data_IF_114968724379
#
_entry.id   IF_114968724379
#
_cell.length_a   1.000
_cell.length_b   1.000
_cell.length_c   1.000
_cell.angle_alpha   90.00
_cell.angle_beta   90.00
_cell.angle_gamma   90.00
#
_symmetry.space_group_name_H-M   'P 1'
#
loop_
_entity.id
_entity.type
_entity.pdbx_description
1 polymer ?
#
# COMPACT_ATOMS: atom_id res chain seq x y z
N UNK A 1 12.70 11.30 -9.99
CA UNK A 1 12.67 12.67 -9.71
C UNK A 1 13.35 13.82 -10.29
N UNK A 2 13.05 14.45 -11.41
CA UNK A 2 14.38 14.96 -11.70
C UNK A 2 14.91 16.58 -11.38
N UNK A 3 14.45 16.85 -10.20
CA UNK A 3 14.31 18.19 -9.17
C UNK A 3 15.36 17.45 -7.99
N UNK A 4 14.74 16.34 -7.81
CA UNK A 4 16.25 16.24 -6.60
C UNK A 4 16.99 15.33 -6.62
N UNK A 5 16.83 14.51 -7.89
CA UNK A 5 18.03 13.84 -8.72
C UNK A 5 17.87 12.13 -8.12
N UNK A 6 16.53 11.61 -7.76
CA UNK A 6 16.53 10.78 -7.34
C UNK A 6 15.50 9.67 -8.04
N UNK A 7 16.53 8.40 -8.28
CA UNK A 7 16.08 7.54 -8.75
C UNK A 7 15.27 6.20 -8.03
N UNK A 8 14.00 5.67 -8.53
CA UNK A 8 13.35 4.69 -8.38
C UNK A 8 13.11 3.70 -8.93
N UNK A 9 13.65 2.45 -8.60
CA UNK A 9 13.74 1.22 -8.99
C UNK A 9 13.08 -0.11 -8.49
N UNK A 10 12.20 -0.77 -9.34
CA UNK A 10 11.71 -2.17 -9.13
C UNK A 10 11.81 -3.12 -10.07
N UNK A 11 12.20 -4.48 -9.37
CA UNK A 11 11.81 -5.51 -10.42
C UNK A 11 10.65 -6.46 -9.31
N UNK A 12 9.97 -7.23 -10.34
CA UNK A 12 8.61 -7.94 -9.40
C UNK A 12 10.03 -9.30 -8.93
N UNK A 13 9.28 -9.13 -7.19
CA UNK A 13 10.16 -10.23 -6.50
C UNK A 13 11.43 -10.39 -6.02
N UNK A 14 12.15 -8.50 -6.06
CA UNK A 14 13.42 -7.84 -5.77
C UNK A 14 13.03 -6.91 -5.31
N UNK A 15 12.40 -6.44 -4.79
CA UNK A 15 12.26 -5.29 -3.90
C UNK A 15 12.26 -4.15 -4.93
N UNK A 16 12.00 -2.48 -3.98
CA UNK A 16 12.09 -1.91 -4.41
C UNK A 16 13.20 -0.89 -4.23
N UNK A 17 13.61 0.30 -4.83
CA UNK A 17 15.17 1.26 -4.05
C UNK A 17 14.65 2.56 -4.88
N UNK A 18 15.46 3.32 -4.23
CA UNK A 18 15.34 4.52 -4.11
C UNK A 18 17.48 4.87 -4.36
N UNK A 19 17.46 5.41 -5.15
CA UNK A 19 19.36 5.41 -5.59
C UNK A 19 20.11 4.09 -5.29
N UNK A 20 19.68 3.03 -5.26
CA UNK A 20 20.52 1.91 -5.21
C UNK A 20 20.28 1.73 -3.25
N UNK A 21 19.53 2.36 -2.83
CA UNK A 21 19.31 1.76 -1.84
C UNK A 21 17.50 0.82 -1.61
N UNK A 22 17.48 0.00 -0.78
CA UNK A 22 15.94 -0.51 -0.56
C UNK A 22 15.24 -0.20 0.44
N UNK A 23 13.90 0.49 -0.16
CA UNK A 23 12.92 0.78 0.07
C UNK A 23 12.09 0.18 0.84
N UNK A 24 11.10 0.63 1.75
CA UNK A 24 10.11 -0.22 2.25
C UNK A 24 8.62 1.07 2.72
N UNK A 25 7.67 1.00 2.64
CA UNK A 25 6.67 1.52 2.70
C UNK A 25 6.35 1.63 4.27
N UNK A 26 5.85 2.97 4.93
CA UNK A 26 5.69 3.45 6.36
C UNK A 26 5.37 2.04 7.35
N UNK A 27 6.23 2.52 8.22
CA UNK A 27 5.31 1.37 9.57
C UNK A 27 4.26 1.83 10.31
N UNK A 28 3.71 3.07 10.21
CA UNK A 28 2.44 3.47 10.75
C UNK A 28 1.28 2.74 10.42
N UNK A 29 0.63 2.19 11.97
CA UNK A 29 -0.42 1.44 11.59
C UNK A 29 -1.76 2.27 12.51
N UNK A 30 -2.06 3.55 12.76
CA UNK A 30 -3.31 4.32 12.96
C UNK A 30 -3.15 5.63 11.76
N UNK A 31 -4.47 5.77 11.24
CA UNK A 31 -4.42 6.56 10.23
C UNK A 31 -4.21 7.90 10.40
N UNK A 32 -4.87 8.32 11.97
CA UNK A 32 -4.76 9.84 12.74
C UNK A 32 -3.13 10.11 12.47
N UNK A 33 -1.74 9.25 12.20
CA UNK A 33 -0.48 9.56 12.33
C UNK A 33 -0.18 9.70 11.00
N UNK A 34 -0.90 9.48 10.04
CA UNK A 34 -0.15 9.29 8.89
C UNK A 34 -0.53 10.45 7.84
N UNK A 35 0.61 11.30 7.11
CA UNK A 35 0.49 11.98 6.41
C UNK A 35 0.61 10.97 4.75
N UNK A 36 -1.15 11.20 3.97
CA UNK A 36 -1.19 11.12 2.62
C UNK A 36 -1.83 12.11 1.65
N UNK A 37 -0.53 11.69 0.82
CA UNK A 37 -0.83 12.11 -0.75
C UNK A 37 -1.98 12.20 -1.86
N UNK A 38 -2.36 12.80 -2.68
CA UNK A 38 -3.53 13.65 -3.16
C UNK A 38 -3.25 14.24 -4.58
N UNK A 39 -3.95 13.73 -5.45
CA UNK A 39 -4.24 15.47 -6.59
C UNK A 39 -5.56 15.97 -6.55
N UNK A 40 -5.99 16.70 -7.64
CA UNK A 40 -7.04 17.45 -7.22
C UNK A 40 -7.87 17.24 -8.93
N UNK A 41 -8.96 17.31 -8.71
CA UNK A 41 -10.19 16.77 -9.55
C UNK A 41 -10.38 18.41 -10.38
N UNK A 42 -9.66 19.05 -11.23
CA UNK A 42 -9.56 19.71 -12.47
C UNK A 42 -9.82 19.24 -13.50
N UNK A 43 -10.11 17.75 -14.10
CA UNK A 43 -10.15 17.65 -15.23
C UNK A 43 -12.14 17.54 -15.71
N UNK A 44 -12.33 18.23 -17.14
CA UNK A 44 -13.80 18.01 -17.22
C UNK A 44 -14.69 16.81 -17.67
N UNK A 45 -15.39 17.06 -16.32
CA UNK A 45 -16.21 15.54 -16.31
C UNK A 45 -15.56 15.00 -14.51
N UNK A 46 -14.88 15.39 -14.27
CA UNK A 46 -14.68 15.33 -13.03
C UNK A 46 -15.58 15.44 -11.79
N UNK A 47 -16.03 15.04 -10.96
CA UNK A 47 -16.92 15.02 -9.68
C UNK A 47 -16.29 15.80 -8.65
N UNK A 48 -16.10 17.41 -8.39
CA UNK A 48 -15.39 18.12 -7.89
C UNK A 48 -16.12 18.13 -6.44
N UNK A 49 -17.37 18.04 -6.30
CA UNK A 49 -18.11 17.94 -4.92
C UNK A 49 -17.50 16.41 -4.57
N UNK A 50 -18.04 15.99 -4.56
CA UNK A 50 -17.34 14.15 -4.36
C UNK A 50 -16.11 14.29 -3.83
N UNK A 51 -14.92 14.49 -4.48
CA UNK A 51 -13.72 14.50 -4.63
C UNK A 51 -13.34 15.71 -3.01
N UNK A 52 -13.86 16.52 -3.30
CA UNK A 52 -13.91 17.97 -2.02
C UNK A 52 -13.95 17.18 -0.41
N UNK A 53 -15.18 16.36 -0.71
CA UNK A 53 -16.00 15.47 0.57
C UNK A 53 -15.30 14.69 0.82
N UNK A 54 -15.03 13.54 -0.32
CA UNK A 54 -13.87 12.58 0.34
C UNK A 54 -12.35 13.12 0.69
N UNK A 55 -11.89 14.30 0.13
CA UNK A 55 -10.28 15.09 0.77
C UNK A 55 -11.13 15.32 2.17
N UNK A 56 -12.48 15.95 2.11
CA UNK A 56 -12.28 16.50 4.24
C UNK A 56 -12.93 15.15 5.01
N UNK A 57 -13.18 14.18 4.95
CA UNK A 57 -13.14 12.79 5.76
C UNK A 57 -12.05 12.34 5.63
N UNK A 58 -11.08 12.15 4.69
CA UNK A 58 -9.68 11.89 4.93
C UNK A 58 -8.91 13.23 5.62
N UNK A 59 -9.10 14.15 5.33
CA UNK A 59 -8.04 15.49 6.34
C UNK A 59 -8.76 15.20 8.06
N UNK A 60 -9.85 14.80 8.35
CA UNK A 60 -10.55 14.92 9.62
C UNK A 60 -9.72 13.64 10.01
N UNK A 61 -9.33 12.72 9.97
CA UNK A 61 -8.91 11.37 10.19
C UNK A 61 -7.18 10.85 10.09
N UNK A 62 -6.85 11.77 9.56
CA UNK A 62 -5.14 11.83 9.39
C UNK A 62 -4.73 13.26 9.79
N UNK A 63 -3.19 13.02 9.87
CA UNK A 63 -2.25 13.86 10.59
C UNK A 63 -1.95 15.10 9.64
N UNK A 64 -1.96 14.87 8.17
CA UNK A 64 -2.41 16.01 7.27
C UNK A 64 -2.26 15.30 6.17
N UNK A 65 -2.51 15.95 4.36
CA UNK A 65 -2.19 15.64 3.74
C UNK A 65 -1.22 16.73 2.57
N UNK A 66 -0.69 16.05 1.79
CA UNK A 66 -0.19 16.52 0.84
C UNK A 66 -0.32 16.71 -0.73
N UNK A 67 -0.47 17.66 -1.88
CA UNK A 67 -0.37 17.60 -2.89
C UNK A 67 1.00 18.07 -4.02
N UNK A 68 1.19 16.87 -3.97
CA UNK A 68 2.66 16.87 -4.61
C UNK A 68 2.54 16.99 -6.03
N UNK A 69 1.52 16.20 -6.92
CA UNK A 69 1.04 17.00 -7.97
C UNK A 69 1.82 16.03 -9.56
N UNK A 70 2.60 14.99 -9.32
CA UNK A 70 2.48 13.72 -9.71
C UNK A 70 2.60 12.24 -9.14
N UNK A 71 1.06 11.66 -9.67
CA UNK A 71 0.55 10.56 -9.07
C UNK A 71 1.80 9.54 -9.23
N UNK A 72 2.47 9.52 -9.76
CA UNK A 72 3.86 8.70 -10.45
C UNK A 72 5.24 9.13 -9.00
N UNK A 73 5.48 9.93 -8.77
CA UNK A 73 6.07 10.05 -7.12
C UNK A 73 5.23 10.08 -6.61
N UNK A 74 4.04 10.17 -6.53
CA UNK A 74 3.19 10.29 -4.92
C UNK A 74 3.50 8.98 -4.27
N UNK A 75 2.80 7.68 -5.52
CA UNK A 75 3.21 6.18 -5.24
C UNK A 75 4.56 5.93 -4.93
N UNK A 76 5.73 6.72 -5.22
CA UNK A 76 7.02 6.09 -5.24
C UNK A 76 7.38 7.05 -3.51
N UNK A 77 6.71 8.21 -3.24
CA UNK A 77 7.07 8.23 -1.69
C UNK A 77 6.21 7.69 -1.07
N UNK A 78 5.39 6.88 -1.27
CA UNK A 78 4.82 5.90 -0.46
C UNK A 78 5.48 4.69 -0.24
N UNK A 79 6.07 4.37 -1.48
CA UNK A 79 7.02 2.85 -1.07
C UNK A 79 8.69 3.26 -0.88
N UNK A 80 8.93 4.46 -0.21
CA UNK A 80 9.83 5.03 0.23
C UNK A 80 9.49 5.38 1.91
N UNK A 81 8.60 5.35 2.17
CA UNK A 81 7.97 5.99 3.33
C UNK A 81 7.84 6.99 3.58
N UNK A 82 8.01 8.38 2.50
CA UNK A 82 8.01 9.49 2.89
C UNK A 82 6.18 9.83 3.30
N UNK A 83 5.47 9.21 2.73
CA UNK A 83 4.05 9.53 2.78
C UNK A 83 3.08 8.22 2.87
N UNK A 84 2.02 8.20 4.00
CA UNK A 84 1.73 6.31 4.21
C UNK A 84 1.36 6.37 3.87
N UNK A 85 0.23 6.84 2.81
CA UNK A 85 -0.95 6.75 1.38
C UNK A 85 -1.43 7.65 0.71
N UNK A 86 -1.92 7.20 -0.53
CA UNK A 86 -2.43 7.82 -1.83
C UNK A 86 -3.58 7.66 -1.69
N UNK A 87 -4.55 8.63 -2.37
CA UNK A 87 -5.62 7.96 -3.31
C UNK A 87 -5.54 9.20 -4.13
N UNK A 88 -6.08 8.86 -5.70
CA UNK A 88 -7.20 9.68 -6.61
C UNK A 88 -7.29 9.31 -7.70
N UNK A 89 -8.30 10.11 -8.36
CA UNK A 89 -9.21 9.84 -9.54
C UNK A 89 -9.01 10.03 -10.58
N UNK A 90 -8.95 9.51 -11.73
CA UNK A 90 -8.64 9.95 -13.50
C UNK A 90 -7.72 9.88 -13.97
N UNK A 91 -6.75 9.13 -12.68
CA UNK A 91 -5.41 8.04 -13.14
C UNK A 91 -5.16 7.86 -14.58
N UNK A 92 -4.75 7.73 -14.98
CA UNK A 92 -4.42 6.90 -16.77
C UNK A 92 -3.77 5.74 -16.26
N UNK A 93 -3.43 4.56 -17.30
CA UNK A 93 -2.18 3.18 -16.65
C UNK A 93 -0.82 3.79 -16.35
N UNK A 94 -0.48 4.89 -17.57
CA UNK A 94 0.97 5.37 -17.29
C UNK A 94 1.01 6.08 -15.96
N UNK A 95 0.05 6.47 -15.48
CA UNK A 95 0.23 7.45 -14.40
C UNK A 95 0.44 6.61 -13.16
N UNK A 96 -0.01 5.06 -12.91
CA UNK A 96 0.42 4.20 -11.74
C UNK A 96 1.24 3.39 -11.94
N UNK A 97 0.98 2.59 -13.23
CA UNK A 97 1.99 1.49 -14.02
C UNK A 97 3.30 0.95 -12.87
N UNK A 98 3.99 2.10 -12.94
CA UNK A 98 5.66 1.79 -12.59
C UNK A 98 5.24 1.98 -10.54
N UNK A 99 4.47 3.39 -10.43
CA UNK A 99 4.45 3.35 -8.73
C UNK A 99 3.50 2.14 -7.85
N UNK A 100 2.61 1.14 -9.12
CA UNK A 100 2.03 -0.15 -8.44
C UNK A 100 3.40 -1.29 -7.83
N UNK A 101 4.47 -1.39 -9.35
CA UNK A 101 5.08 -2.34 -8.67
C UNK A 101 6.15 -1.32 -7.38
N UNK A 102 6.23 -0.17 -7.22
CA UNK A 102 7.30 0.01 -6.63
C UNK A 102 6.90 -0.18 -4.84
N UNK A 103 5.42 0.34 -5.17
CA UNK A 103 4.77 0.30 -3.85
C UNK A 103 4.37 -1.42 -3.64
N UNK A 104 4.24 -2.22 -4.23
CA UNK A 104 3.78 -3.65 -4.42
C UNK A 104 5.52 -4.58 -3.57
N UNK A 105 6.24 -3.95 -3.88
CA UNK A 105 7.94 -4.66 -4.09
C UNK A 105 8.32 -3.79 -2.87
N UNK A 106 7.78 -2.88 -2.62
CA UNK A 106 8.36 -2.19 -1.30
C UNK A 106 7.63 -2.79 0.23
N UNK A 107 6.36 -3.79 -0.19
CA UNK A 107 5.11 -4.20 0.95
C UNK A 107 4.24 -3.17 1.22
N UNK A 108 4.02 -2.64 0.21
CA UNK A 108 2.45 -1.96 0.96
C UNK A 108 1.10 -2.87 -0.46
N UNK A 109 0.26 -2.22 -0.36
CA UNK A 109 -0.84 -2.59 -0.97
C UNK A 109 -1.19 -1.44 -1.68
N UNK A 110 -2.29 -1.84 -3.05
CA UNK A 110 -2.67 -0.71 -3.99
C UNK A 110 -3.76 -1.73 -5.12
N UNK A 111 -4.72 -0.68 -5.23
CA UNK A 111 -6.04 -1.17 -5.11
C UNK A 111 -7.02 0.43 -5.55
N UNK A 112 -8.11 -0.08 -5.92
CA UNK A 112 -9.36 0.93 -6.41
C UNK A 112 -9.86 1.42 -4.96
N UNK A 113 -10.55 2.25 -4.88
CA UNK A 113 -11.41 2.83 -3.56
C UNK A 113 -12.11 1.73 -2.91
N UNK A 114 -12.24 0.44 -3.60
CA UNK A 114 -13.28 -0.42 -2.85
C UNK A 114 -12.36 -1.79 -2.16
N UNK A 115 -10.79 -1.25 -2.94
CA UNK A 115 -10.04 -2.48 -2.18
C UNK A 115 -9.03 -3.54 -3.19
N UNK A 116 -9.69 -3.16 -4.58
CA UNK A 116 -9.95 -4.65 -5.72
C UNK A 116 -8.74 -4.12 -6.43
N UNK A 117 -8.33 -5.17 -7.40
CA UNK A 117 -7.08 -5.00 -8.32
C UNK A 117 -7.36 -4.02 -9.50
N UNK A 118 -8.45 -3.53 -9.78
CA UNK A 118 -9.01 -3.27 -11.48
C UNK A 118 -8.54 -1.57 -11.12
N UNK A 119 -7.95 -1.20 -10.26
CA UNK A 119 -7.44 0.60 -10.06
C UNK A 119 -6.84 0.83 -11.73
N UNK A 120 -6.30 0.50 -12.39
CA UNK A 120 -5.69 1.53 -13.51
C UNK A 120 -7.09 1.21 -14.91
N UNK A 121 -8.03 0.30 -14.70
CA UNK A 121 -9.29 0.62 -15.69
C UNK A 121 -10.40 1.50 -14.99
N UNK A 122 -10.53 1.06 -13.02
CA UNK A 122 -11.47 2.29 -12.90
C UNK A 122 -10.98 3.48 -12.67
N UNK A 123 -10.29 3.88 -13.24
CA UNK A 123 -9.30 5.08 -12.56
C UNK A 123 -9.52 5.83 -11.18
N UNK A 124 -9.29 5.10 -10.23
CA UNK A 124 -9.37 5.05 -8.98
C UNK A 124 -8.35 4.40 -8.21
N UNK A 125 -7.35 5.00 -7.76
CA UNK A 125 -6.06 4.42 -7.22
C UNK A 125 -6.00 4.89 -5.49
N UNK A 126 -5.73 3.74 -4.94
CA UNK A 126 -5.29 3.91 -3.61
C UNK A 126 -4.58 3.35 -3.40
N UNK A 127 -3.40 3.31 -2.31
CA UNK A 127 -1.98 2.89 -1.81
C UNK A 127 -1.50 3.29 -0.56
N UNK A 128 -0.92 2.42 0.31
CA UNK A 128 -0.29 2.06 1.38
C UNK A 128 -0.05 1.34 2.45
N UNK A 129 0.97 1.44 3.27
CA UNK A 129 1.15 0.80 4.25
C UNK A 129 -0.17 -0.40 4.13
N UNK A 130 -0.04 -1.92 4.55
CA UNK A 130 -1.49 -2.48 4.94
C UNK A 130 -2.38 -2.15 5.68
N UNK A 131 -2.09 -2.16 6.99
CA UNK A 131 -2.87 -0.93 8.04
C UNK A 131 -3.37 -0.08 7.60
N UNK A 132 -2.73 0.81 6.87
CA UNK A 132 -3.22 1.87 6.42
C UNK A 132 -4.26 2.13 5.13
N UNK A 133 -3.70 0.97 4.25
CA UNK A 133 -4.54 0.28 3.44
C UNK A 133 -5.86 0.34 3.34
N UNK A 134 -6.07 -1.00 4.59
CA UNK A 134 -7.46 -1.44 5.26
C UNK A 134 -8.20 -0.37 6.01
N UNK A 135 -7.46 0.76 6.46
CA UNK A 135 -8.57 1.84 7.02
C UNK A 135 -8.54 3.04 6.05
N UNK A 136 -8.11 2.95 5.28
CA UNK A 136 -8.19 3.69 3.64
C UNK A 136 -9.75 3.47 3.03
N UNK A 137 -9.54 2.22 2.62
CA UNK A 137 -10.63 0.90 2.23
C UNK A 137 -12.29 1.32 2.41
N UNK A 138 -12.31 1.61 3.50
CA UNK A 138 -14.26 1.79 4.25
C UNK A 138 -14.20 3.47 4.44
N UNK A 139 -13.21 4.29 4.39
CA UNK A 139 -13.17 5.71 4.26
C UNK A 139 -13.34 6.19 2.97
N UNK A 140 -12.55 5.69 1.99
CA UNK A 140 -13.31 6.05 0.51
C UNK A 140 -14.14 5.16 -0.49
N UNK A 141 -14.66 3.66 0.02
CA UNK A 141 -15.29 3.08 -0.59
C UNK A 141 -16.82 3.83 -1.13
N UNK A 142 -17.47 4.35 0.19
CA UNK A 142 -18.05 5.01 -0.58
C UNK A 142 -18.39 6.53 -1.18
N UNK A 143 -17.36 6.67 -2.05
CA UNK A 143 -16.89 7.40 -2.94
C UNK A 143 -16.37 6.87 -4.56
N UNK A 144 -16.44 5.86 -4.26
CA UNK A 144 -16.34 4.91 -5.28
C UNK A 144 -17.71 4.62 -6.25
N UNK A 145 -17.27 4.97 -7.69
CA UNK A 145 -18.30 4.57 -8.46
C UNK A 145 -18.72 3.07 -8.57
N UNK A 146 -17.91 2.17 -8.51
CA UNK A 146 -17.64 0.66 -8.27
C UNK A 146 -17.72 0.02 -7.53
N UNK A 147 -18.52 0.39 -6.13
CA UNK A 147 -19.07 0.44 -4.74
C UNK A 147 -20.39 -0.29 -4.49
N UNK A 148 -20.82 -1.37 -5.67
CA UNK A 148 -21.78 -2.40 -6.36
C UNK A 148 -21.27 -3.35 -4.93
N UNK A 149 -23.03 -4.23 -4.65
CA UNK A 149 -23.29 -4.98 -3.55
C UNK A 149 -22.41 -6.58 -4.26
N UNK A 150 -21.08 -6.79 -4.91
CA UNK A 150 -20.76 -8.27 -5.15
C UNK A 150 -19.61 -8.16 -4.33
N UNK A 151 -18.82 -7.40 -3.71
CA UNK A 151 -16.83 -7.52 -3.50
C UNK A 151 -16.79 -7.16 -2.47
N UNK A 152 -17.65 -7.04 -1.29
CA UNK A 152 -16.83 -7.28 -0.16
C UNK A 152 -16.58 -8.12 0.96
N UNK A 153 -17.12 -9.56 0.02
CA UNK A 153 -17.06 -10.65 0.71
C UNK A 153 -15.44 -10.88 -0.07
N UNK A 154 -15.16 -10.98 -0.92
CA UNK A 154 -13.25 -11.26 -1.98
C UNK A 154 -12.35 -10.23 -0.76
N UNK A 155 -13.13 -8.68 -0.52
CA UNK A 155 -11.56 -7.61 0.19
C UNK A 155 -11.88 -8.47 1.39
N UNK A 156 -12.66 -8.99 2.02
CA UNK A 156 -12.01 -9.45 3.67
C UNK A 156 -11.67 -10.90 3.61
N UNK A 157 -11.76 -11.96 2.52
CA UNK A 157 -11.25 -12.72 2.53
C UNK A 157 -9.53 -12.64 2.22
N UNK A 158 -9.28 -11.66 1.30
CA UNK A 158 -7.83 -11.77 0.82
C UNK A 158 -7.08 -11.01 1.78
N UNK A 159 -8.02 -10.20 2.61
CA UNK A 159 -7.29 -9.73 3.75
C UNK A 159 -6.76 -10.23 4.74
N UNK A 160 -7.67 -11.64 5.51
CA UNK A 160 -7.59 -12.70 6.31
C UNK A 160 -6.56 -13.26 5.44
N UNK A 161 -6.24 -13.86 4.24
CA UNK A 161 -5.41 -14.50 4.04
C UNK A 161 -3.97 -14.40 3.89
N UNK A 162 -3.93 -13.21 3.74
CA UNK A 162 -2.55 -12.28 3.98
C UNK A 162 -2.16 -12.08 5.41
N UNK A 163 -3.23 -12.04 6.37
CA UNK A 163 -2.66 -12.33 7.65
C UNK A 163 -2.56 -13.20 8.52
N UNK A 164 -2.78 -14.29 7.59
CA UNK A 164 -2.72 -16.22 8.22
C UNK A 164 -1.34 -16.43 7.12
N UNK A 165 -1.00 -16.16 6.34
CA UNK A 165 0.27 -16.30 5.91
C UNK A 165 1.31 -15.43 6.57
N UNK A 166 1.10 -14.94 7.21
CA UNK A 166 2.17 -13.85 7.50
C UNK A 166 2.46 -14.44 9.08
N UNK A 167 1.34 -14.70 10.01
CA UNK A 167 1.70 -15.65 11.44
C UNK A 167 2.03 -17.20 10.99
N UNK A 168 1.76 -17.58 9.89
CA UNK A 168 2.29 -18.77 9.28
C UNK A 168 3.75 -18.73 9.11
N UNK A 169 4.17 -17.55 8.48
CA UNK A 169 5.50 -17.20 8.64
C UNK A 169 6.58 -17.04 9.04
N UNK A 170 6.36 -16.75 10.65
CA UNK A 170 6.65 -16.36 11.83
C UNK A 170 6.71 -17.37 12.77
N UNK A 171 6.03 -18.08 12.47
CA UNK A 171 5.92 -19.55 13.79
C UNK A 171 7.31 -19.90 13.59
N UNK A 172 7.89 -20.03 14.99
CA UNK A 172 9.45 -20.37 15.13
C UNK A 172 9.37 -22.12 14.49
N UNK A 173 10.09 -21.97 13.80
CA UNK A 173 10.84 -23.93 13.19
C UNK A 173 10.53 -24.92 14.68
N UNK A 174 9.58 -25.30 14.67
CA UNK A 174 9.65 -26.77 15.42
C UNK A 174 11.34 -27.24 15.58
N UNK A 175 11.68 -27.69 17.05
CA UNK A 175 13.23 -28.06 16.77
C UNK A 175 13.05 -29.03 17.21
N UNK A 176 13.68 -30.08 16.29
CA UNK A 176 14.06 -31.26 16.36
C UNK A 176 14.43 -31.83 17.82
N UNK A 177 13.56 -33.10 18.01
CA UNK A 177 13.66 -33.57 19.75
C UNK A 177 15.06 -34.01 19.38
N UNK A 178 16.08 -33.36 20.69
CA UNK A 178 17.66 -33.56 20.46
C UNK A 178 17.41 -35.33 20.96
N UNK A 179 18.71 -36.14 20.03
CA UNK A 179 18.69 -37.75 20.37
C UNK A 179 19.62 -37.92 21.92
N UNK A 180 19.41 -38.65 22.55
CA UNK A 180 20.09 -38.99 23.83
C UNK A 180 20.96 -39.52 23.44
N UNK A 181 22.49 -38.51 23.57
CA UNK A 181 24.25 -39.29 23.31
C UNK A 181 24.29 -40.08 23.79
N UNK A 182 24.42 -41.46 22.90
CA UNK A 182 25.30 -42.37 24.12
C UNK A 182 26.93 -42.22 24.42
N UNK A 183 26.60 -42.36 25.59
CA UNK A 183 27.59 -42.27 26.35
C UNK A 183 28.60 -43.28 26.01
N UNK A 184 29.96 -43.27 25.23
CA UNK A 184 31.27 -43.90 24.61
C UNK A 184 32.00 -43.95 26.04
N UNK A 185 32.66 -44.70 26.90
CA UNK A 185 33.60 -45.19 27.21
C UNK A 185 34.52 -45.26 26.87
N UNK A 186 35.74 -44.43 27.65
CA UNK A 186 37.01 -44.86 27.19
C UNK A 186 38.15 -44.43 28.01
N UNK A 187 38.58 -45.69 28.46
CA UNK A 187 39.42 -45.79 29.81
C UNK A 187 40.82 -45.42 29.29
N UNK A 188 41.79 -44.73 30.36
CA UNK A 188 42.98 -44.19 30.60
C UNK A 188 43.51 -42.71 30.27
#
# INVERSE_FOLDING_TARGET
DPSRNDLFTATKGRGAFMNDRRIRVSKRTRLEECLISTGFPFRPGDNFKNYMNMMADVMQRTAGMRRPGAAALDLAYVAAGFTDGFFETGLKPWDVAAGSLLVTEAGGLIGNFTGEADFMDHQECMAGAPRIYGQLVPLLSKYSKFAGAGDKAAVRQAAAELTLNKEAATAPAAQDPIEPGTASDAPF
#
